data_IF_002851382195
#
_entry.id   IF_002851382195
#
_cell.length_a   1.000
_cell.length_b   1.000
_cell.length_c   1.000
_cell.angle_alpha   90.00
_cell.angle_beta   90.00
_cell.angle_gamma   90.00
#
_symmetry.space_group_name_H-M   'P 1'
#
loop_
_entity.id
_entity.type
_entity.pdbx_description
1 polymer ?
#
# COMPACT_ATOMS: atom_id res chain seq x y z
N UNK A 1 -1.66 -4.53 3.46
CA UNK A 1 -2.05 -6.01 3.47
C UNK A 1 -3.25 -6.66 3.45
N UNK A 2 -3.97 -6.45 4.71
CA UNK A 2 -5.42 -7.11 4.75
C UNK A 2 -6.77 -6.92 3.42
N UNK A 3 -6.89 -5.62 3.00
CA UNK A 3 -7.21 -5.17 2.62
C UNK A 3 -6.89 -5.55 0.95
N UNK A 4 -5.70 -5.55 0.57
CA UNK A 4 -4.91 -6.16 -0.57
C UNK A 4 -5.36 -7.91 -0.74
N UNK A 5 -5.49 -8.33 0.18
CA UNK A 5 -5.49 -9.82 0.32
C UNK A 5 -7.28 -9.80 -0.04
N UNK A 6 -8.45 -9.02 0.52
CA UNK A 6 -9.68 -8.81 0.06
C UNK A 6 -9.64 -8.87 -1.29
N UNK A 7 -9.15 -7.48 -1.95
CA UNK A 7 -9.19 -7.23 -3.22
C UNK A 7 -8.93 -8.41 -4.15
N UNK A 8 -7.78 -8.81 -3.85
CA UNK A 8 -7.41 -10.08 -4.67
C UNK A 8 -8.85 -11.58 -4.31
N UNK A 9 -9.35 -11.59 -3.24
CA UNK A 9 -10.07 -12.62 -2.91
C UNK A 9 -11.51 -12.41 -3.61
N UNK A 10 -11.92 -11.16 -3.92
CA UNK A 10 -13.20 -10.75 -4.21
C UNK A 10 -12.76 -10.74 -6.15
N UNK A 11 -11.58 -10.83 -6.62
CA UNK A 11 -11.71 -10.77 -7.98
C UNK A 11 -11.58 -8.87 -8.60
N UNK A 12 -10.95 -8.41 -7.19
CA UNK A 12 -10.73 -6.79 -7.76
C UNK A 12 -9.82 -6.41 -8.06
N UNK A 13 -9.01 -7.07 -8.12
CA UNK A 13 -7.22 -6.80 -8.58
C UNK A 13 -7.11 -5.97 -10.15
N UNK A 14 -8.36 -5.66 -10.83
CA UNK A 14 -8.55 -5.24 -11.89
C UNK A 14 -9.62 -4.66 -12.58
N UNK A 15 -9.85 -4.25 -11.34
CA UNK A 15 -11.56 -3.27 -11.06
C UNK A 15 -11.33 -2.01 -11.71
N UNK A 16 -10.04 -1.30 -11.27
CA UNK A 16 -9.92 -0.02 -11.57
C UNK A 16 -8.37 -0.72 -12.76
N UNK A 17 -9.14 -0.29 -14.04
CA UNK A 17 -8.31 -0.47 -15.05
C UNK A 17 -6.76 0.90 -15.23
N UNK A 18 -6.42 1.73 -14.69
CA UNK A 18 -5.05 2.34 -14.85
C UNK A 18 -5.13 2.73 -13.59
N UNK A 19 -3.73 3.51 -13.47
CA UNK A 19 -2.96 3.76 -12.18
C UNK A 19 -2.29 5.21 -12.44
N UNK A 20 -2.30 6.03 -11.53
CA UNK A 20 -2.92 6.16 -10.08
C UNK A 20 -4.46 6.06 -9.68
N UNK A 21 -4.34 6.62 -10.47
CA UNK A 21 -6.32 7.07 -10.86
C UNK A 21 -6.91 6.12 -10.87
N UNK A 22 -8.37 5.73 -11.16
CA UNK A 22 -9.43 4.57 -11.28
C UNK A 22 -10.67 5.41 -12.41
N UNK A 23 -10.79 4.83 -13.50
CA UNK A 23 -11.04 5.51 -14.33
C UNK A 23 -11.10 6.39 -15.05
N UNK A 24 -9.56 7.09 -14.89
CA UNK A 24 -9.43 8.38 -14.87
C UNK A 24 -10.51 9.66 -14.03
N UNK A 25 -10.17 9.25 -12.83
CA UNK A 25 -11.03 9.94 -11.78
C UNK A 25 -10.46 9.43 -10.45
N UNK A 26 -10.88 10.27 -9.53
CA UNK A 26 -9.62 9.66 -8.02
C UNK A 26 -11.09 9.21 -7.23
N UNK A 27 -12.43 9.49 -7.52
CA UNK A 27 -13.71 9.71 -6.72
C UNK A 27 -14.37 8.53 -7.68
N UNK A 28 -14.49 7.46 -8.13
CA UNK A 28 -15.22 6.67 -9.10
C UNK A 28 -16.41 6.44 -8.71
N UNK A 29 -16.71 6.45 -7.21
CA UNK A 29 -18.20 6.08 -6.88
C UNK A 29 -19.06 7.48 -6.64
N UNK A 30 -18.38 8.82 -7.52
CA UNK A 30 -19.10 9.85 -7.63
C UNK A 30 -19.65 10.28 -9.29
N UNK A 31 -19.39 8.89 -10.21
CA UNK A 31 -19.90 9.19 -11.61
C UNK A 31 -20.76 7.86 -11.62
N UNK A 32 -22.06 8.16 -11.47
CA UNK A 32 -22.92 6.41 -11.87
C UNK A 32 -22.48 5.27 -13.11
N UNK A 33 -22.09 6.41 -13.82
CA UNK A 33 -21.82 5.80 -15.59
C UNK A 33 -21.17 4.93 -15.14
N UNK A 34 -19.83 5.03 -14.79
CA UNK A 34 -18.55 4.06 -14.52
C UNK A 34 -19.32 2.80 -13.94
N UNK A 35 -19.83 2.58 -12.99
CA UNK A 35 -20.33 1.32 -12.11
C UNK A 35 -21.11 0.60 -13.15
N UNK A 36 -22.07 1.46 -13.45
CA UNK A 36 -23.29 1.01 -14.81
C UNK A 36 -22.84 0.26 -15.84
N UNK A 37 -21.77 0.49 -16.91
CA UNK A 37 -20.99 0.21 -17.71
C UNK A 37 -19.84 -0.66 -17.11
N UNK A 38 -19.32 -0.95 -16.45
CA UNK A 38 -18.42 -1.65 -15.57
C UNK A 38 -18.77 -3.23 -15.69
N UNK A 39 -17.75 -4.21 -16.19
CA UNK A 39 -18.04 -5.70 -15.70
C UNK A 39 -17.51 -5.76 -14.43
N UNK A 40 -17.22 -4.74 -13.57
CA UNK A 40 -16.97 -5.22 -12.24
C UNK A 40 -18.14 -4.54 -11.56
N UNK A 41 -18.79 -4.97 -10.15
CA UNK A 41 -19.62 -4.78 -9.28
C UNK A 41 -19.13 -3.45 -8.13
N UNK A 42 -19.86 -2.36 -7.76
CA UNK A 42 -19.69 -1.37 -7.06
C UNK A 42 -18.55 -1.86 -5.90
N UNK A 43 -18.70 -2.86 -5.42
CA UNK A 43 -17.80 -3.12 -4.35
C UNK A 43 -16.69 -3.41 -4.79
N UNK A 44 -16.21 -4.16 -5.74
CA UNK A 44 -15.24 -4.88 -6.33
C UNK A 44 -14.34 -3.58 -6.42
N UNK A 45 -14.90 -2.44 -7.57
CA UNK A 45 -14.56 -0.99 -7.97
C UNK A 45 -14.10 -0.11 -6.12
N UNK A 46 -15.10 -0.37 -5.50
CA UNK A 46 -14.54 0.31 -4.12
C UNK A 46 -13.92 -0.57 -3.43
N UNK A 47 -13.48 -1.56 -3.48
CA UNK A 47 -12.52 -2.11 -2.57
C UNK A 47 -11.02 -2.11 -3.35
N UNK A 48 -10.70 -1.86 -4.57
CA UNK A 48 -9.12 -1.51 -5.29
C UNK A 48 -8.84 0.14 -4.86
N UNK A 49 -9.88 0.75 -5.50
CA UNK A 49 -10.19 1.89 -4.96
C UNK A 49 -9.09 2.58 -2.98
N UNK A 50 -10.50 1.67 -1.91
CA UNK A 50 -9.99 2.20 -0.84
C UNK A 50 -8.33 1.39 -0.72
N UNK A 51 -8.06 0.27 -1.06
CA UNK A 51 -6.84 -0.13 -0.86
C UNK A 51 -5.54 0.75 -1.77
N UNK A 52 -5.78 1.68 -2.59
CA UNK A 52 -4.79 2.44 -2.89
C UNK A 52 -5.34 3.65 -2.05
N UNK A 53 -5.99 4.26 -1.73
CA UNK A 53 -6.33 5.02 -0.86
C UNK A 53 -5.98 4.67 0.65
N UNK A 54 -5.79 3.81 1.11
CA UNK A 54 -5.65 3.01 2.63
C UNK A 54 -3.93 3.03 2.06
N UNK A 55 -3.49 2.56 1.24
CA UNK A 55 -1.85 2.70 1.06
C UNK A 55 -0.63 4.28 0.16
N UNK A 56 -2.10 4.89 -0.10
CA UNK A 56 -1.62 6.24 -0.22
C UNK A 56 -1.23 7.10 1.59
N UNK A 57 -2.62 6.46 2.54
CA UNK A 57 -2.04 7.33 3.55
C UNK A 57 -1.25 6.72 4.78
N UNK A 58 -1.07 4.88 4.39
CA UNK A 58 0.01 4.28 4.91
C UNK A 58 1.50 4.68 4.60
N UNK A 59 1.79 5.32 3.33
CA UNK A 59 2.85 6.17 2.80
C UNK A 59 3.13 7.13 3.54
N UNK A 60 2.44 8.16 3.69
CA UNK A 60 2.26 8.81 4.83
C UNK A 60 2.27 8.71 6.01
N UNK A 61 2.51 7.78 6.69
CA UNK A 61 2.21 7.67 8.29
C UNK A 61 3.41 6.40 8.50
N UNK A 62 4.77 6.05 7.18
CA UNK A 62 5.89 5.48 7.26
C UNK A 62 6.92 6.75 7.19
N UNK A 63 6.76 7.92 6.41
CA UNK A 63 7.38 9.22 6.42
C UNK A 63 7.28 9.55 7.88
N UNK A 64 5.71 9.94 8.38
CA UNK A 64 6.15 10.51 10.08
C UNK A 64 6.86 9.69 10.72
N UNK A 65 6.42 8.22 11.04
CA UNK A 65 7.46 7.23 11.36
C UNK A 65 8.65 7.34 11.54
N UNK A 66 9.71 7.43 10.17
CA UNK A 66 11.03 7.88 10.34
C UNK A 66 11.17 8.88 10.64
N UNK A 67 10.55 9.84 10.45
CA UNK A 67 11.20 11.59 11.13
C UNK A 67 10.92 11.57 12.48
N UNK A 68 9.70 10.99 13.11
CA UNK A 68 9.54 10.71 14.23
C UNK A 68 10.52 10.09 15.29
N UNK A 69 10.85 8.94 14.04
CA UNK A 69 12.36 8.01 14.99
C UNK A 69 13.94 8.54 14.69
N UNK A 70 14.33 9.90 13.89
CA UNK A 70 15.05 10.60 13.65
C UNK A 70 15.16 11.16 15.22
N UNK A 71 14.11 11.97 15.08
CA UNK A 71 13.90 13.11 16.27
C UNK A 71 13.60 12.93 17.91
N UNK A 72 13.37 11.24 18.38
CA UNK A 72 12.71 11.06 19.39
C UNK A 72 13.80 9.76 19.89
N UNK A 73 14.78 9.20 18.80
CA UNK A 73 14.77 7.72 18.91
C UNK A 73 16.52 7.56 18.02
N UNK A 74 17.25 9.08 18.24
CA UNK A 74 18.40 9.29 17.46
C UNK A 74 19.43 8.29 18.35
N UNK A 75 19.32 8.09 19.10
CA UNK A 75 20.56 7.24 19.91
C UNK A 75 20.54 5.81 20.13
N UNK A 76 19.13 5.40 19.24
CA UNK A 76 18.61 3.89 19.37
C UNK A 76 18.59 3.44 17.84
N UNK A 77 19.99 3.06 17.62
CA UNK A 77 20.01 3.15 15.68
C UNK A 77 18.99 1.73 15.17
N UNK A 78 18.88 0.50 16.07
CA UNK A 78 18.00 -0.63 15.31
C UNK A 78 16.64 0.42 15.10
N UNK A 79 15.88 1.50 15.72
CA UNK A 79 14.72 1.94 15.75
C UNK A 79 14.89 3.11 14.74
N UNK A 80 16.32 4.06 14.45
CA UNK A 80 16.56 4.67 13.30
C UNK A 80 16.32 3.79 11.86
N UNK A 81 17.37 2.76 11.65
CA UNK A 81 17.36 2.33 10.39
C UNK A 81 16.74 1.25 10.19
N UNK A 82 15.44 0.57 11.11
CA UNK A 82 14.61 -0.26 10.61
C UNK A 82 13.56 0.87 10.07
N UNK A 83 13.22 2.15 11.02
CA UNK A 83 12.07 2.82 10.13
C UNK A 83 12.95 3.58 9.23
N UNK A 84 13.91 3.69 8.51
CA UNK A 84 14.72 3.82 7.35
C UNK A 84 14.86 3.08 6.23
N UNK A 85 14.51 1.90 6.46
CA UNK A 85 14.29 1.27 5.95
C UNK A 85 13.09 0.77 4.88
N UNK A 86 12.48 0.52 5.94
CA UNK A 86 10.77 1.17 5.81
C UNK A 86 10.38 2.22 4.52
N UNK A 87 10.78 2.75 4.76
CA UNK A 87 10.88 4.54 3.89
C UNK A 87 11.38 3.83 2.84
N UNK A 88 12.97 3.62 2.52
CA UNK A 88 13.91 3.25 1.30
C UNK A 88 12.69 1.84 0.68
N UNK A 89 12.60 1.04 1.02
CA UNK A 89 11.62 -0.10 0.16
C UNK A 89 10.04 0.85 -0.17
N UNK A 90 9.68 1.97 0.32
CA UNK A 90 7.77 2.01 0.32
C UNK A 90 8.05 2.98 -1.23
N UNK A 91 9.19 3.42 -1.95
CA UNK A 91 9.27 3.33 -3.56
C UNK A 91 9.35 2.39 -4.89
N UNK A 92 9.55 1.32 -4.18
CA UNK A 92 9.56 0.05 -4.66
C UNK A 92 8.32 -0.58 -4.58
N UNK A 93 7.48 -0.46 -3.36
CA UNK A 93 6.18 -0.80 -3.06
C UNK A 93 5.48 0.05 -3.77
N UNK A 94 5.37 0.78 -4.62
CA UNK A 94 4.41 1.92 -5.20
C UNK A 94 4.39 1.31 -6.54
N UNK A 95 5.77 1.47 -6.87
CA UNK A 95 6.34 0.72 -8.31
C UNK A 95 5.34 -0.31 -8.48
N UNK A 96 5.83 -0.89 -7.55
CA UNK A 96 4.72 -2.65 -8.20
C UNK A 96 3.61 -2.70 -8.43
N UNK A 97 3.22 -1.44 -6.73
CA UNK A 97 1.93 -1.62 -6.76
C UNK A 97 1.08 -1.11 -7.84
N UNK A 98 1.75 -0.11 -8.41
CA UNK A 98 1.21 0.31 -9.99
C UNK A 98 1.27 -1.17 -11.17
N UNK A 99 2.54 -1.56 -11.19
CA UNK A 99 2.57 -2.71 -12.35
C UNK A 99 1.72 -3.98 -11.81
N UNK A 100 0.86 -4.25 -10.71
CA UNK A 100 0.13 -5.08 -10.76
C UNK A 100 -0.99 -4.80 -11.44
N UNK A 101 -1.52 -4.00 -11.85
CA UNK A 101 -2.51 -3.34 -12.76
C UNK A 101 -1.95 -3.27 -13.99
N UNK A 102 -0.94 -2.41 -14.54
CA UNK A 102 -0.61 -1.89 -15.77
C UNK A 102 -0.03 -3.69 -16.47
N UNK A 103 0.31 -4.93 -15.56
CA UNK A 103 1.19 -6.02 -15.90
C UNK A 103 -0.06 -7.03 -16.23
N UNK A 104 -1.36 -6.64 -15.63
CA UNK A 104 -2.87 -7.99 -16.05
C UNK A 104 -2.35 -8.63 -14.89
N UNK A 105 -1.90 -8.86 -13.79
CA UNK A 105 -1.83 -9.65 -12.23
C UNK A 105 -0.53 -10.54 -12.89
N UNK A 106 0.27 -9.79 -13.42
CA UNK A 106 1.29 -10.87 -13.87
C UNK A 106 2.15 -11.71 -11.77
N UNK A 107 1.85 -12.68 -12.26
CA UNK A 107 2.05 -13.77 -10.82
C UNK A 107 3.99 -13.09 -10.08
N UNK A 108 4.32 -13.10 -10.75
CA UNK A 108 5.74 -12.48 -10.15
C UNK A 108 5.48 -11.48 -9.53
N UNK A 109 5.30 -10.36 -10.49
CA UNK A 109 5.03 -9.15 -9.71
C UNK A 109 4.10 -9.03 -8.19
N UNK A 110 2.84 -9.92 -8.48
CA UNK A 110 2.01 -9.59 -7.49
C UNK A 110 2.82 -10.47 -5.79
N UNK A 111 3.29 -11.41 -6.48
CA UNK A 111 4.33 -11.79 -5.50
C UNK A 111 5.46 -11.03 -5.04
N UNK A 112 6.20 -10.42 -5.53
CA UNK A 112 7.11 -9.35 -5.17
C UNK A 112 6.60 -8.07 -4.44
N UNK A 113 5.14 -8.17 -5.02
CA UNK A 113 4.54 -6.63 -4.26
C UNK A 113 4.19 -7.10 -2.50
N UNK A 114 4.10 -8.44 -3.14
CA UNK A 114 3.48 -9.07 -1.45
C UNK A 114 4.57 -8.55 -0.67
N UNK A 115 5.72 -9.68 -1.08
CA UNK A 115 7.70 -9.41 -0.53
C UNK A 115 7.61 -8.30 0.11
N UNK A 116 7.52 -7.93 -0.64
CA UNK A 116 8.20 -6.05 -0.32
C UNK A 116 7.43 -5.16 1.00
N UNK A 117 6.10 -5.82 0.63
CA UNK A 117 4.86 -4.81 1.54
C UNK A 117 5.13 -5.86 3.18
N UNK A 118 5.85 -7.38 3.08
CA UNK A 118 6.16 -8.14 4.31
C UNK A 118 7.31 -7.73 4.78
N UNK A 119 8.41 -7.16 3.83
CA UNK A 119 9.62 -6.50 4.11
C UNK A 119 9.16 -5.35 5.06
N UNK A 120 8.26 -4.32 4.66
CA UNK A 120 8.31 -3.02 5.17
C UNK A 120 7.91 -3.39 6.14
N UNK A 121 6.53 -4.31 6.55
CA UNK A 121 5.98 -4.32 8.01
C UNK A 121 7.22 -4.77 8.94
N UNK A 122 7.72 -5.99 8.48
CA UNK A 122 8.85 -6.05 9.65
C UNK A 122 9.63 -5.08 10.27
N UNK A 123 10.17 -3.63 9.14
CA UNK A 123 10.62 -3.45 9.87
C UNK A 123 10.11 -2.07 10.55
N UNK A 124 8.52 -2.00 10.43
CA UNK A 124 7.83 -0.92 10.93
C UNK A 124 7.40 -1.50 12.10
N UNK A 125 7.05 -3.09 12.37
CA UNK A 125 7.10 -4.33 13.79
C UNK A 125 8.47 -3.96 14.76
N UNK A 126 9.43 -3.97 14.21
CA UNK A 126 10.52 -3.70 14.95
C UNK A 126 10.92 -2.12 15.29
N UNK A 127 10.53 -1.19 14.43
CA UNK A 127 10.38 0.00 14.77
C UNK A 127 9.71 -0.02 16.16
N UNK A 128 8.45 -0.29 16.15
CA UNK A 128 7.28 -0.18 17.10
C UNK A 128 7.61 -0.84 18.34
N UNK A 129 8.17 -2.25 18.56
CA UNK A 129 8.62 -3.32 19.48
C UNK A 129 9.37 -2.43 19.91
N UNK A 130 10.54 -2.66 19.53
CA UNK A 130 11.68 -1.76 20.51
C UNK A 130 11.64 -0.39 21.18
N UNK A 131 11.09 0.68 19.78
CA UNK A 131 10.41 2.17 20.83
C UNK A 131 9.89 1.53 21.69
N UNK A 132 8.45 0.75 22.16
CA UNK A 132 7.49 0.74 22.99
C UNK A 132 8.58 0.10 24.52
N UNK A 133 9.22 -1.65 23.94
CA UNK A 133 9.70 -1.81 25.16
C UNK A 133 11.56 -1.29 25.74
N UNK A 134 11.57 -0.24 25.40
CA UNK A 134 12.88 0.11 25.64
C UNK A 134 12.47 1.73 26.21
N UNK A 135 11.07 2.13 26.19
CA UNK A 135 10.66 2.88 26.80
C UNK A 135 10.69 2.60 28.70
#
# INVERSE_FOLDING_TARGET
>A
MLLGAYTSAIGAGLSCPDWPTCYGTWVPFLQPEIIANSPYSALQIFAEWAHRGLAMMAGVLIVGTTLGAWVTHRNTPIVKWSATAALALLPLQVILGGLTVTEDLQPIIVTTHLGVAILILLCLLTTFLVAYLRR
#
